data_IF_344441767622
#
_entry.id   IF_344441767622
#
_cell.length_a   1.000
_cell.length_b   1.000
_cell.length_c   1.000
_cell.angle_alpha   90.00
_cell.angle_beta   90.00
_cell.angle_gamma   90.00
#
_symmetry.space_group_name_H-M   'P 1'
#
loop_
_entity.id
_entity.type
_entity.pdbx_description
1 polymer ?
#
# COMPACT_ATOMS: atom_id res chain seq x y z
N UNK A 1 25.47 -80.04 75.18
CA UNK A 1 26.22 -79.87 74.05
C UNK A 1 24.77 -78.63 73.64
N UNK A 2 25.59 -77.15 73.39
CA UNK A 2 24.58 -76.40 73.11
C UNK A 2 23.47 -75.82 72.86
N UNK A 3 22.43 -75.24 72.69
CA UNK A 3 21.36 -74.63 72.15
C UNK A 3 21.63 -73.72 71.54
N UNK A 4 22.12 -72.88 72.04
CA UNK A 4 22.51 -71.35 71.86
C UNK A 4 23.53 -70.98 70.21
N UNK A 5 23.34 -71.91 69.61
CA UNK A 5 24.38 -71.83 68.44
C UNK A 5 23.32 -72.19 67.04
N UNK A 6 22.22 -72.92 67.81
CA UNK A 6 21.51 -73.32 66.25
C UNK A 6 20.29 -72.09 66.05
N UNK A 7 19.78 -71.42 67.43
CA UNK A 7 19.14 -70.07 67.30
C UNK A 7 20.04 -69.06 66.24
N UNK A 8 21.27 -68.76 66.69
CA UNK A 8 22.25 -67.55 66.18
C UNK A 8 21.75 -68.39 64.76
N UNK A 9 22.28 -69.43 64.02
CA UNK A 9 22.26 -69.67 62.91
C UNK A 9 20.97 -69.48 62.02
N UNK A 10 19.47 -69.81 62.62
CA UNK A 10 18.86 -69.67 62.14
C UNK A 10 18.12 -68.18 61.86
N UNK A 11 18.82 -67.60 63.17
CA UNK A 11 18.51 -66.07 62.87
C UNK A 11 19.77 -65.46 61.68
N UNK A 12 20.49 -66.10 62.20
CA UNK A 12 21.37 -64.95 60.30
C UNK A 12 21.25 -65.62 59.37
N UNK A 13 19.97 -67.08 58.85
CA UNK A 13 19.58 -67.15 58.10
C UNK A 13 18.17 -66.56 57.63
N UNK A 14 17.49 -66.12 58.67
CA UNK A 14 16.48 -65.31 58.16
C UNK A 14 16.67 -63.98 57.81
N UNK A 15 17.56 -63.33 58.43
CA UNK A 15 17.80 -62.21 58.45
C UNK A 15 18.82 -61.69 56.71
N UNK A 16 19.53 -62.57 56.53
CA UNK A 16 20.59 -63.24 55.23
C UNK A 16 18.95 -63.41 54.14
N UNK A 17 18.33 -63.83 54.15
CA UNK A 17 16.97 -64.16 53.42
C UNK A 17 15.74 -62.97 53.13
N UNK A 18 16.06 -62.59 54.46
CA UNK A 18 15.06 -60.95 54.28
C UNK A 18 16.22 -60.09 53.65
N UNK A 19 17.28 -59.30 53.57
CA UNK A 19 18.19 -58.43 52.92
C UNK A 19 18.20 -58.90 51.86
N UNK A 20 18.50 -60.22 51.60
CA UNK A 20 18.16 -60.71 49.71
C UNK A 20 16.74 -60.24 49.01
N UNK A 21 15.98 -60.33 49.61
CA UNK A 21 14.60 -59.80 49.44
C UNK A 21 14.74 -58.55 49.29
N UNK A 22 14.75 -57.70 50.02
CA UNK A 22 15.12 -56.35 50.11
C UNK A 22 15.77 -55.92 48.78
N UNK A 23 17.07 -56.24 48.64
CA UNK A 23 17.86 -56.21 47.35
C UNK A 23 16.69 -56.58 45.83
N UNK A 24 16.36 -57.60 46.01
CA UNK A 24 15.58 -57.92 44.78
C UNK A 24 14.27 -56.76 44.43
N UNK A 25 13.69 -56.37 45.35
CA UNK A 25 12.41 -55.43 45.62
C UNK A 25 13.06 -54.09 45.08
N UNK A 26 14.28 -53.96 45.58
CA UNK A 26 14.83 -52.49 45.32
C UNK A 26 15.09 -52.43 43.19
N UNK A 27 15.93 -53.77 43.11
CA UNK A 27 16.16 -54.10 41.98
C UNK A 27 15.26 -53.45 40.91
N UNK A 28 14.24 -54.25 41.46
CA UNK A 28 12.70 -54.12 40.79
C UNK A 28 12.33 -52.92 40.98
N UNK A 29 12.41 -52.27 41.93
CA UNK A 29 12.09 -50.00 41.55
C UNK A 29 12.72 -49.79 40.60
N UNK A 30 14.33 -49.84 40.71
CA UNK A 30 15.16 -49.40 39.58
C UNK A 30 14.93 -49.54 38.75
N UNK A 31 14.92 -50.83 37.82
CA UNK A 31 14.44 -51.52 36.33
C UNK A 31 13.48 -50.43 36.03
N UNK A 32 11.99 -50.45 37.10
CA UNK A 32 11.19 -49.90 36.58
C UNK A 32 11.28 -48.19 36.16
N UNK A 33 11.91 -47.70 37.03
CA UNK A 33 12.88 -46.29 36.66
C UNK A 33 13.51 -45.69 35.59
N UNK A 34 14.24 -47.00 34.74
CA UNK A 34 15.34 -47.32 34.31
C UNK A 34 14.51 -47.37 32.33
N UNK A 35 12.74 -47.65 32.95
CA UNK A 35 12.33 -48.15 31.64
C UNK A 35 11.57 -46.53 30.83
N UNK A 36 11.25 -46.17 29.58
CA UNK A 36 11.00 -45.21 29.35
C UNK A 36 9.63 -45.22 29.28
N UNK A 37 8.87 -46.38 29.11
CA UNK A 37 7.52 -46.49 28.49
C UNK A 37 6.57 -46.82 30.11
N UNK A 38 7.37 -46.79 31.11
CA UNK A 38 6.52 -46.79 32.46
C UNK A 38 6.38 -45.31 32.84
N UNK A 39 5.16 -44.99 33.04
CA UNK A 39 4.12 -43.63 33.76
C UNK A 39 4.94 -43.66 34.87
N UNK A 40 4.96 -42.27 35.24
CA UNK A 40 5.54 -41.86 36.49
C UNK A 40 4.62 -42.16 37.76
N UNK A 41 3.92 -41.94 37.67
CA UNK A 41 2.34 -42.92 38.75
C UNK A 41 2.91 -44.09 39.50
N UNK A 42 3.36 -45.10 38.15
CA UNK A 42 3.62 -46.18 38.31
C UNK A 42 5.05 -46.15 39.27
N UNK A 43 5.58 -45.84 38.62
CA UNK A 43 7.35 -45.42 39.48
C UNK A 43 7.26 -44.81 40.70
N UNK A 44 6.83 -43.97 41.52
CA UNK A 44 6.07 -43.39 42.70
C UNK A 44 5.59 -44.89 43.48
N UNK A 45 4.53 -45.06 42.75
CA UNK A 45 4.04 -46.72 43.77
C UNK A 45 4.54 -47.32 43.90
N UNK A 46 5.70 -47.61 43.24
CA UNK A 46 6.61 -48.84 42.95
C UNK A 46 7.90 -48.86 43.99
N UNK A 47 8.23 -47.22 44.25
CA UNK A 47 8.87 -46.95 45.19
C UNK A 47 8.60 -46.26 46.50
N UNK A 48 6.87 -46.21 46.87
CA UNK A 48 5.88 -46.20 47.60
C UNK A 48 6.36 -48.32 48.81
N UNK A 49 5.70 -48.63 47.61
CA UNK A 49 5.70 -50.03 48.07
C UNK A 49 6.83 -50.57 48.84
N UNK A 50 8.40 -50.26 47.87
CA UNK A 50 9.20 -50.69 48.09
C UNK A 50 9.82 -50.38 49.88
N UNK A 51 9.27 -49.03 50.24
CA UNK A 51 9.52 -48.12 51.51
C UNK A 51 8.39 -48.70 52.93
N UNK A 52 7.09 -49.14 51.62
CA UNK A 52 6.42 -49.85 52.60
C UNK A 52 5.31 -48.95 52.96
N UNK A 53 5.28 -47.65 52.03
CA UNK A 53 4.11 -47.14 51.97
C UNK A 53 3.22 -47.15 51.19
N UNK A 54 1.98 -46.36 51.16
CA UNK A 54 0.75 -46.59 50.43
C UNK A 54 0.42 -44.71 49.96
N UNK A 55 0.05 -44.77 48.64
CA UNK A 55 -0.55 -43.19 48.40
C UNK A 55 -1.47 -42.82 49.13
N UNK A 56 -0.76 -41.33 49.94
CA UNK A 56 -1.70 -40.92 51.11
C UNK A 56 -1.22 -39.40 51.24
N UNK A 57 -1.81 -38.78 51.38
CA UNK A 57 -1.77 -37.41 51.73
C UNK A 57 -0.71 -37.15 53.31
N UNK A 58 -1.18 -38.03 53.92
CA UNK A 58 0.04 -37.95 55.20
C UNK A 58 1.16 -38.38 54.80
N UNK A 59 1.80 -38.94 53.30
CA UNK A 59 2.86 -38.75 52.57
C UNK A 59 3.56 -36.65 52.57
N UNK A 60 2.72 -36.77 52.72
CA UNK A 60 3.25 -34.84 52.12
C UNK A 60 3.80 -34.22 53.21
N UNK A 61 3.92 -34.71 54.02
CA UNK A 61 4.80 -34.50 55.31
C UNK A 61 6.61 -34.11 55.17
N UNK A 62 7.11 -33.50 55.89
CA UNK A 62 8.48 -33.56 55.54
C UNK A 62 8.95 -35.38 55.99
N UNK A 63 9.76 -35.55 55.23
CA UNK A 63 10.44 -36.98 55.71
C UNK A 63 9.86 -37.93 55.88
N UNK A 64 8.77 -38.57 55.23
CA UNK A 64 8.12 -39.86 55.59
C UNK A 64 8.86 -40.78 56.43
N UNK A 65 8.53 -41.40 57.49
CA UNK A 65 9.25 -43.03 58.05
C UNK A 65 8.94 -43.93 57.06
N UNK A 66 10.22 -44.87 56.82
CA UNK A 66 9.84 -45.91 56.40
C UNK A 66 8.98 -46.89 57.35
N UNK A 67 8.30 -47.87 57.13
CA UNK A 67 7.76 -49.16 57.89
C UNK A 67 9.27 -50.25 58.04
N UNK A 68 8.97 -50.85 59.32
CA UNK A 68 9.75 -51.29 60.62
C UNK A 68 9.91 -52.99 59.32
N UNK A 69 9.30 -53.39 58.40
CA UNK A 69 8.97 -54.72 57.87
C UNK A 69 9.58 -53.80 56.04
N UNK A 70 9.62 -53.01 56.01
CA UNK A 70 10.07 -52.63 54.53
C UNK A 70 11.19 -53.04 54.38
N UNK A 71 11.39 -53.08 52.76
CA UNK A 71 12.25 -53.35 52.10
C UNK A 71 13.61 -52.26 52.35
N UNK A 72 13.09 -50.79 52.03
CA UNK A 72 13.95 -49.84 52.47
C UNK A 72 14.35 -50.07 54.03
N UNK A 73 13.79 -50.38 55.07
CA UNK A 73 14.26 -50.38 56.11
C UNK A 73 14.95 -51.72 56.62
N UNK A 74 15.00 -52.54 55.79
CA UNK A 74 15.62 -53.36 56.05
C UNK A 74 17.33 -53.53 55.67
N UNK A 75 17.76 -52.30 54.50
CA UNK A 75 18.36 -52.61 53.68
C UNK A 75 18.91 -50.82 54.21
N UNK A 76 18.48 -50.03 55.65
CA UNK A 76 19.01 -49.41 56.59
C UNK A 76 18.54 -47.99 56.18
N UNK A 77 17.48 -47.52 55.19
CA UNK A 77 16.99 -46.30 54.83
C UNK A 77 16.29 -45.96 56.60
N UNK A 78 16.01 -44.69 57.25
CA UNK A 78 15.03 -44.78 58.09
C UNK A 78 14.11 -43.54 57.77
N UNK A 79 13.68 -42.72 56.18
CA UNK A 79 12.97 -42.51 55.76
C UNK A 79 12.98 -42.49 54.40
N UNK A 80 11.67 -41.70 53.82
CA UNK A 80 11.65 -41.79 52.28
C UNK A 80 12.43 -41.22 51.35
N UNK A 81 12.81 -39.71 52.20
CA UNK A 81 14.42 -39.20 51.47
C UNK A 81 15.35 -40.17 51.40
N UNK A 82 15.69 -40.97 52.51
CA UNK A 82 17.25 -41.29 52.10
C UNK A 82 17.29 -42.57 51.52
N UNK A 83 16.19 -43.34 51.34
CA UNK A 83 16.08 -44.33 50.20
C UNK A 83 16.02 -43.30 48.75
N UNK A 84 15.28 -42.42 48.36
CA UNK A 84 15.22 -41.92 47.09
C UNK A 84 16.76 -40.89 47.03
N UNK A 85 17.49 -39.99 47.77
CA UNK A 85 18.48 -39.62 47.87
C UNK A 85 19.94 -39.99 47.76
N UNK A 86 19.93 -41.44 48.54
CA UNK A 86 21.23 -42.22 48.99
C UNK A 86 21.73 -42.99 47.34
N UNK A 87 22.81 -43.00 47.47
CA UNK A 87 22.85 -43.40 45.58
C UNK A 87 23.00 -44.91 45.60
N UNK A 88 23.18 -45.24 44.71
CA UNK A 88 22.65 -47.30 43.68
C UNK A 88 24.17 -48.35 44.36
N UNK A 89 24.66 -47.51 44.58
CA UNK A 89 26.08 -48.22 45.01
C UNK A 89 25.72 -48.15 46.67
N UNK A 90 25.06 -47.38 47.51
CA UNK A 90 24.32 -47.90 48.94
C UNK A 90 23.25 -48.32 49.03
N UNK A 91 22.43 -48.73 48.32
CA UNK A 91 21.38 -49.36 48.24
C UNK A 91 20.28 -48.39 48.09
N UNK A 92 20.63 -47.30 47.51
CA UNK A 92 19.39 -46.07 47.62
C UNK A 92 19.16 -45.98 46.03
N UNK A 93 18.42 -45.37 45.75
CA UNK A 93 17.41 -44.82 43.82
C UNK A 93 18.73 -43.36 43.39
N UNK A 94 19.18 -42.59 44.30
CA UNK A 94 20.25 -41.54 43.12
C UNK A 94 19.26 -40.52 42.86
N UNK A 95 18.10 -40.06 43.07
CA UNK A 95 16.98 -39.31 42.84
C UNK A 95 17.40 -37.49 43.44
N UNK A 96 16.21 -37.03 42.30
CA UNK A 96 16.69 -35.43 43.24
C UNK A 96 15.13 -35.82 44.28
N UNK A 97 15.12 -35.20 45.57
CA UNK A 97 14.05 -35.51 45.96
C UNK A 97 12.86 -34.70 46.15
N UNK A 98 13.27 -33.19 45.11
CA UNK A 98 12.48 -31.90 44.75
C UNK A 98 11.62 -32.19 43.81
N UNK A 99 12.24 -33.43 42.64
CA UNK A 99 11.72 -33.95 41.59
C UNK A 99 10.66 -34.85 42.17
N UNK A 100 10.79 -35.93 43.15
CA UNK A 100 10.36 -36.92 43.32
C UNK A 100 9.03 -36.70 44.84
N UNK A 101 9.34 -35.56 44.96
CA UNK A 101 8.40 -34.48 45.83
C UNK A 101 7.40 -34.11 44.89
N UNK A 102 7.64 -33.19 43.56
CA UNK A 102 6.92 -33.02 43.00
C UNK A 102 5.53 -34.36 42.04
N UNK A 103 6.26 -35.16 42.10
CA UNK A 103 5.64 -36.40 41.47
C UNK A 103 4.55 -36.98 42.92
N UNK A 104 5.23 -37.30 43.62
CA UNK A 104 4.44 -37.78 44.56
C UNK A 104 3.34 -36.97 45.04
N UNK A 105 3.67 -35.60 45.06
CA UNK A 105 2.86 -34.80 45.32
C UNK A 105 1.58 -34.71 44.63
N UNK A 106 1.62 -34.86 43.10
CA UNK A 106 0.50 -34.92 41.88
C UNK A 106 0.19 -36.64 41.75
N UNK A 107 1.29 -37.65 42.75
CA UNK A 107 0.34 -38.71 42.11
C UNK A 107 -1.01 -38.69 43.46
N UNK A 108 -0.29 -38.40 44.58
CA UNK A 108 -1.27 -38.32 45.58
C UNK A 108 -3.19 -37.01 45.44
N UNK A 109 -2.68 -35.77 44.71
CA UNK A 109 -3.46 -35.34 44.38
C UNK A 109 -4.69 -35.99 43.12
N UNK A 110 -3.79 -36.67 42.33
CA UNK A 110 -4.16 -37.36 41.26
C UNK A 110 -5.43 -38.34 41.65
N UNK A 111 -4.99 -39.27 42.97
CA UNK A 111 -5.87 -39.92 43.58
C UNK A 111 -6.87 -39.57 44.23
N UNK A 112 -6.79 -38.16 45.20
CA UNK A 112 -7.71 -37.57 46.18
C UNK A 112 -8.39 -36.97 44.96
N UNK A 113 -8.59 -36.31 43.72
CA UNK A 113 -9.65 -35.64 43.22
C UNK A 113 -9.68 -36.28 41.97
N UNK A 114 -9.36 -37.34 42.18
CA UNK A 114 -9.48 -38.01 40.02
C UNK A 114 -9.19 -37.14 39.23
N UNK A 115 -8.36 -36.90 38.83
CA UNK A 115 -7.61 -36.36 37.68
C UNK A 115 -7.56 -36.84 37.03
N UNK A 116 -7.37 -36.68 35.64
CA UNK A 116 -7.38 -37.42 34.17
C UNK A 116 -5.78 -36.72 33.61
N UNK A 117 -5.45 -36.12 33.61
CA UNK A 117 -4.33 -35.15 33.39
C UNK A 117 -3.47 -36.52 34.09
N UNK A 118 -2.18 -36.68 32.67
CA UNK A 118 -0.88 -37.59 32.63
C UNK A 118 0.24 -36.97 33.32
N UNK A 119 0.68 -35.04 33.11
CA UNK A 119 1.67 -34.30 33.11
C UNK A 119 1.52 -34.41 35.06
N UNK A 120 2.32 -34.88 35.64
CA UNK A 120 2.73 -34.48 37.36
C UNK A 120 2.50 -32.71 37.50
N UNK A 121 3.41 -31.97 36.32
CA UNK A 121 3.26 -30.49 36.72
C UNK A 121 1.86 -30.02 36.52
N UNK A 122 1.04 -30.39 35.73
CA UNK A 122 -0.15 -29.76 34.96
C UNK A 122 -0.82 -29.86 36.33
N UNK A 123 -0.83 -31.59 37.04
CA UNK A 123 -1.43 -32.25 38.29
C UNK A 123 -1.71 -31.11 39.32
N UNK A 124 -0.18 -30.81 39.38
CA UNK A 124 0.16 -29.85 40.95
C UNK A 124 -0.26 -28.10 40.12
N UNK A 125 0.08 -27.65 39.17
CA UNK A 125 -0.66 -26.56 38.53
C UNK A 125 -2.26 -26.74 38.48
N UNK A 126 -3.11 -27.87 38.16
CA UNK A 126 -4.60 -27.33 38.12
C UNK A 126 -4.94 -27.75 40.06
N UNK A 127 -3.97 -28.03 40.72
CA UNK A 127 -4.74 -28.07 42.06
C UNK A 127 -4.06 -26.34 43.08
N UNK A 128 -3.45 -26.11 42.45
CA UNK A 128 -2.29 -24.61 42.38
C UNK A 128 -3.57 -23.64 42.63
N UNK A 129 -4.44 -23.65 41.15
CA UNK A 129 -5.67 -22.87 40.65
C UNK A 129 -6.46 -23.19 41.48
N UNK A 130 -6.70 -24.06 41.44
CA UNK A 130 -8.30 -24.74 42.44
C UNK A 130 -7.95 -24.25 43.27
N UNK A 131 -7.00 -23.82 44.27
CA UNK A 131 -6.37 -23.20 45.69
C UNK A 131 -6.78 -21.54 45.99
N UNK A 132 -6.38 -20.78 44.89
CA UNK A 132 -6.24 -19.61 44.77
C UNK A 132 -7.71 -19.22 44.34
N UNK A 133 -9.04 -20.19 43.60
CA UNK A 133 -9.86 -19.81 43.66
C UNK A 133 -10.82 -20.11 44.73
N UNK A 134 -10.19 -20.64 45.62
CA UNK A 134 -10.91 -21.55 46.89
C UNK A 134 -10.37 -20.63 47.77
N UNK A 135 -9.11 -19.76 47.98
CA UNK A 135 -8.77 -18.99 49.42
C UNK A 135 -7.65 -20.38 50.15
N UNK A 136 -8.02 -21.57 49.81
CA UNK A 136 -7.54 -22.63 50.71
C UNK A 136 -7.95 -24.26 49.59
N UNK A 137 -7.17 -25.14 50.02
CA UNK A 137 -6.75 -26.43 49.53
C UNK A 137 -8.29 -27.09 49.38
N UNK A 138 -9.01 -27.85 48.57
CA UNK A 138 -10.02 -28.12 47.93
C UNK A 138 -9.78 -29.47 49.31
N UNK A 139 -10.96 -29.80 49.75
CA UNK A 139 -11.60 -31.09 50.62
C UNK A 139 -11.68 -32.00 49.91
N UNK A 140 -12.63 -32.33 48.34
CA UNK A 140 -12.91 -33.75 48.57
C UNK A 140 -13.00 -32.88 46.40
N UNK A 141 -13.31 -34.15 46.16
CA UNK A 141 -13.32 -34.62 44.32
C UNK A 141 -14.50 -33.21 43.90
N UNK A 142 -15.32 -33.20 44.77
CA UNK A 142 -16.71 -32.31 44.05
C UNK A 142 -16.25 -30.58 44.54
N UNK A 143 -15.85 -30.28 45.16
CA UNK A 143 -15.51 -29.00 45.49
C UNK A 143 -14.09 -28.78 44.40
N UNK A 144 -12.99 -29.55 44.51
CA UNK A 144 -12.05 -29.61 43.39
C UNK A 144 -12.89 -29.41 42.12
N UNK A 145 -13.60 -30.16 41.47
CA UNK A 145 -14.13 -29.90 40.10
C UNK A 145 -14.83 -28.75 40.11
N UNK A 146 -16.11 -28.29 41.27
CA UNK A 146 -17.02 -27.18 41.21
C UNK A 146 -16.15 -26.25 40.77
N UNK A 147 -14.64 -25.96 41.58
CA UNK A 147 -14.15 -24.48 41.84
C UNK A 147 -12.98 -24.67 40.11
N UNK A 148 -12.96 -25.88 39.66
CA UNK A 148 -12.74 -25.63 37.84
C UNK A 148 -13.78 -24.92 37.11
N UNK A 149 -15.38 -25.63 37.16
CA UNK A 149 -16.20 -25.25 36.59
C UNK A 149 -16.71 -23.92 36.58
N UNK A 150 -16.56 -23.30 37.86
CA UNK A 150 -16.37 -21.84 38.76
C UNK A 150 -15.57 -21.41 37.54
N UNK A 151 -14.33 -21.24 37.61
CA UNK A 151 -12.96 -20.54 36.74
C UNK A 151 -13.26 -20.87 35.36
N UNK A 152 -13.90 -22.04 34.67
CA UNK A 152 -14.28 -21.89 33.25
C UNK A 152 -15.75 -20.82 33.17
N UNK A 153 -16.64 -20.98 33.74
CA UNK A 153 -17.59 -20.41 33.61
C UNK A 153 -17.44 -18.56 33.39
N UNK A 154 -16.78 -18.55 34.69
CA UNK A 154 -15.91 -17.10 34.77
C UNK A 154 -15.74 -16.35 33.85
N UNK A 155 -14.55 -17.29 33.41
CA UNK A 155 -13.46 -16.80 31.84
C UNK A 155 -14.24 -16.85 30.61
N UNK A 156 -15.87 -17.57 30.35
CA UNK A 156 -16.14 -17.46 29.40
C UNK A 156 -17.39 -16.16 29.91
N UNK A 157 -17.52 -15.82 30.45
CA UNK A 157 -18.40 -14.87 30.86
C UNK A 157 -17.80 -13.49 30.35
N UNK A 158 -16.62 -13.69 30.95
CA UNK A 158 -15.60 -12.32 30.84
C UNK A 158 -15.31 -12.21 29.02
N UNK A 159 -14.62 -13.12 28.30
CA UNK A 159 -15.14 -13.08 27.16
C UNK A 159 -15.93 -13.23 26.47
N UNK A 160 -17.20 -13.48 26.83
CA UNK A 160 -18.86 -13.14 26.13
C UNK A 160 -19.17 -11.73 26.36
N UNK A 161 -18.35 -10.85 27.58
CA UNK A 161 -18.85 -9.28 28.09
C UNK A 161 -17.82 -8.50 26.86
N UNK A 162 -16.51 -9.17 26.52
CA UNK A 162 -15.48 -8.41 25.77
C UNK A 162 -16.13 -8.34 24.58
N UNK A 163 -16.55 -9.74 23.90
CA UNK A 163 -17.00 -9.75 22.74
C UNK A 163 -18.23 -8.95 22.38
N UNK A 164 -19.00 -8.82 23.18
CA UNK A 164 -20.06 -7.86 23.04
C UNK A 164 -19.70 -6.44 23.17
N UNK A 165 -18.85 -5.88 23.72
CA UNK A 165 -18.85 -4.68 23.77
C UNK A 165 -17.89 -4.24 22.54
N UNK A 166 -17.24 -5.13 21.78
CA UNK A 166 -16.22 -5.30 20.79
C UNK A 166 -17.50 -5.03 19.40
N UNK A 167 -19.03 -6.06 19.59
CA UNK A 167 -19.73 -6.31 18.65
C UNK A 167 -20.10 -4.49 18.78
N UNK A 168 -20.74 -4.06 19.83
CA UNK A 168 -21.36 -2.68 19.86
C UNK A 168 -20.60 -1.78 19.31
N UNK A 169 -19.30 -1.22 19.78
CA UNK A 169 -18.13 -0.59 18.88
C UNK A 169 -17.98 -0.62 17.59
N UNK A 170 -18.06 -2.05 17.28
CA UNK A 170 -18.09 -1.91 15.54
C UNK A 170 -19.50 -1.26 15.01
N UNK A 171 -20.53 -2.11 15.60
CA UNK A 171 -22.05 -1.50 15.30
C UNK A 171 -22.01 0.07 15.39
N UNK A 172 -21.85 0.74 16.12
CA UNK A 172 -21.63 2.11 16.08
C UNK A 172 -20.83 3.06 15.26
N UNK A 173 -19.58 2.53 15.06
CA UNK A 173 -18.68 2.62 13.65
C UNK A 173 -19.56 2.31 12.50
N UNK A 174 -19.79 1.80 12.14
CA UNK A 174 -21.00 1.26 10.98
C UNK A 174 -21.87 1.90 11.09
N UNK A 175 -22.66 2.46 11.67
CA UNK A 175 -23.50 3.39 11.87
C UNK A 175 -22.78 4.95 11.39
N UNK A 176 -22.37 5.03 11.66
CA UNK A 176 -21.52 6.66 11.89
C UNK A 176 -21.22 6.35 10.43
N UNK A 177 -20.21 5.55 9.49
CA UNK A 177 -19.78 5.52 8.07
C UNK A 177 -21.38 5.84 7.33
N UNK A 178 -22.13 4.95 7.43
CA UNK A 178 -23.41 4.50 7.00
C UNK A 178 -23.98 6.48 6.99
N UNK A 179 -24.04 7.14 8.23
CA UNK A 179 -24.17 8.70 8.04
C UNK A 179 -23.98 9.55 7.28
N UNK A 180 -22.29 8.93 7.49
CA UNK A 180 -21.26 9.70 6.75
C UNK A 180 -21.44 9.50 5.54
N UNK A 181 -21.69 8.57 4.99
CA UNK A 181 -21.77 8.11 3.21
C UNK A 181 -23.11 8.80 2.74
N UNK A 182 -24.20 8.51 3.95
CA UNK A 182 -25.69 9.15 3.06
C UNK A 182 -25.22 10.83 2.81
N UNK A 183 -24.40 11.46 3.67
CA UNK A 183 -24.55 12.98 3.54
C UNK A 183 -23.41 13.23 2.69
N UNK A 184 -22.63 12.24 2.12
CA UNK A 184 -21.65 12.59 1.03
C UNK A 184 -22.94 12.37 -0.38
N UNK A 185 -23.36 11.33 -0.27
CA UNK A 185 -24.49 11.01 -0.89
C UNK A 185 -25.43 12.33 -1.34
N UNK A 186 -25.96 12.83 -0.79
CA UNK A 186 -26.40 14.41 -1.04
C UNK A 186 -26.10 15.45 -1.10
N UNK A 187 -24.39 15.14 -1.00
CA UNK A 187 -23.21 16.25 -1.51
C UNK A 187 -23.76 16.41 -2.67
N UNK A 188 -23.23 15.57 -3.13
CA UNK A 188 -22.59 14.70 -4.67
C UNK A 188 -24.14 15.44 -5.11
N UNK A 189 -25.31 14.74 -4.82
CA UNK A 189 -26.74 15.19 -5.99
C UNK A 189 -26.67 16.54 -6.27
N UNK A 190 -26.32 17.13 -4.76
CA UNK A 190 -26.38 18.95 -5.15
C UNK A 190 -25.30 19.20 -5.93
N UNK A 191 -24.67 18.69 -5.57
CA UNK A 191 -23.98 19.57 -6.99
C UNK A 191 -23.57 19.23 -8.52
N UNK A 192 -24.36 17.74 -8.55
CA UNK A 192 -25.08 17.50 -9.70
C UNK A 192 -25.74 18.47 -10.38
N UNK A 193 -27.18 18.76 -9.37
CA UNK A 193 -28.04 19.66 -9.65
C UNK A 193 -27.93 20.87 -10.16
N UNK A 194 -26.47 21.62 -9.71
CA UNK A 194 -25.94 22.77 -9.67
C UNK A 194 -24.96 22.71 -11.03
N UNK A 195 -24.27 21.79 -11.64
CA UNK A 195 -23.70 21.22 -12.47
C UNK A 195 -24.78 21.50 -13.95
N UNK A 196 -25.85 20.33 -13.45
CA UNK A 196 -27.31 20.59 -14.66
C UNK A 196 -27.38 22.12 -14.69
N UNK A 197 -27.89 22.48 -13.99
CA UNK A 197 -28.29 24.26 -13.94
C UNK A 197 -27.33 24.90 -14.60
N UNK A 198 -26.20 24.67 -14.12
CA UNK A 198 -24.96 25.80 -15.01
C UNK A 198 -24.83 25.59 -16.34
N UNK A 199 -24.83 24.11 -16.65
CA UNK A 199 -24.96 23.76 -17.99
C UNK A 199 -25.95 24.54 -18.95
N UNK A 200 -27.33 24.19 -18.19
CA UNK A 200 -28.69 24.62 -18.63
C UNK A 200 -28.46 26.62 -18.81
N UNK A 201 -28.22 27.68 -18.40
CA UNK A 201 -27.74 28.36 -18.11
C UNK A 201 -27.04 28.98 -19.46
N UNK A 202 -25.24 28.23 -19.46
CA UNK A 202 -24.42 28.80 -20.32
C UNK A 202 -25.14 28.28 -21.65
N UNK A 203 -25.79 27.60 -21.67
CA UNK A 203 -26.36 27.36 -23.40
C UNK A 203 -27.48 28.05 -23.39
N UNK A 204 -27.99 28.06 -22.74
CA UNK A 204 -29.06 29.78 -23.14
C UNK A 204 -28.14 30.96 -23.14
N UNK A 205 -26.94 30.97 -22.43
CA UNK A 205 -25.75 32.57 -22.71
C UNK A 205 -25.16 32.57 -23.68
N UNK A 206 -25.03 31.40 -24.36
CA UNK A 206 -24.59 31.06 -25.89
C UNK A 206 -25.42 31.52 -27.00
N UNK A 207 -26.54 31.01 -26.73
CA UNK A 207 -27.80 30.95 -27.44
C UNK A 207 -28.08 32.59 -27.77
N UNK A 208 -28.42 33.09 -26.56
CA UNK A 208 -27.97 34.98 -26.17
C UNK A 208 -27.44 35.35 -27.05
N UNK A 209 -25.89 35.20 -26.82
CA UNK A 209 -24.85 36.13 -27.70
C UNK A 209 -24.74 35.44 -29.05
N UNK A 210 -25.20 34.27 -29.45
CA UNK A 210 -25.29 34.37 -31.10
C UNK A 210 -26.62 35.01 -31.77
N UNK A 211 -27.50 35.48 -30.73
CA UNK A 211 -28.28 36.17 -31.17
C UNK A 211 -27.76 37.68 -31.55
N UNK A 212 -27.65 38.12 -30.08
CA UNK A 212 -26.87 39.43 -30.29
C UNK A 212 -25.77 39.45 -31.23
N UNK A 213 -24.78 38.90 -31.91
CA UNK A 213 -23.94 38.84 -32.70
C UNK A 213 -24.77 38.73 -33.98
N UNK A 214 -25.42 38.29 -34.21
CA UNK A 214 -26.63 37.87 -35.69
C UNK A 214 -27.10 39.47 -35.60
N UNK A 215 -27.67 39.91 -34.89
CA UNK A 215 -28.24 41.26 -34.47
C UNK A 215 -27.50 42.17 -35.26
N UNK A 216 -26.29 42.15 -34.23
CA UNK A 216 -25.06 43.51 -34.48
C UNK A 216 -24.36 42.68 -36.09
N UNK A 217 -24.41 41.64 -36.29
CA UNK A 217 -24.42 41.93 -37.96
C UNK A 217 -25.06 42.02 -38.99
N UNK A 218 -26.33 41.94 -38.92
CA UNK A 218 -27.64 42.59 -39.56
C UNK A 218 -27.65 44.08 -39.69
N UNK A 219 -27.34 44.75 -38.20
CA UNK A 219 -27.16 45.92 -38.56
C UNK A 219 -26.31 47.01 -39.06
N UNK A 220 -24.85 46.19 -39.18
CA UNK A 220 -23.99 46.55 -39.79
C UNK A 220 -24.07 46.25 -41.30
N UNK A 221 -24.60 45.59 -41.54
CA UNK A 221 -24.54 44.53 -42.94
C UNK A 221 -25.81 46.56 -43.67
N UNK A 222 -27.18 46.51 -43.22
CA UNK A 222 -27.65 47.50 -43.10
C UNK A 222 -27.36 48.73 -43.44
N UNK A 223 -26.67 49.44 -42.60
CA UNK A 223 -25.85 50.38 -42.23
C UNK A 223 -24.42 50.78 -43.70
N UNK A 224 -23.65 49.21 -43.87
CA UNK A 224 -23.06 49.77 -45.00
C UNK A 224 -24.19 49.70 -46.08
N UNK A 225 -25.15 48.98 -46.55
CA UNK A 225 -25.42 49.28 -47.94
C UNK A 225 -26.65 50.02 -47.79
N UNK A 226 -27.23 50.77 -46.39
CA UNK A 226 -27.76 52.62 -46.90
C UNK A 226 -26.39 53.62 -47.40
N UNK A 227 -25.05 53.29 -46.38
CA UNK A 227 -24.16 54.15 -47.13
C UNK A 227 -23.60 53.77 -48.98
N UNK A 228 -23.82 52.93 -49.51
CA UNK A 228 -23.83 52.35 -50.70
C UNK A 228 -24.65 52.82 -51.74
N UNK A 229 -26.15 52.90 -51.49
CA UNK A 229 -27.09 53.48 -52.20
C UNK A 229 -26.88 55.34 -51.95
N UNK A 230 -26.64 55.28 -50.71
CA UNK A 230 -26.37 57.16 -50.56
C UNK A 230 -24.88 57.49 -51.71
N UNK A 231 -23.92 56.75 -51.83
CA UNK A 231 -23.08 57.25 -52.36
C UNK A 231 -23.35 57.03 -54.02
N UNK A 232 -23.94 56.00 -54.18
CA UNK A 232 -24.26 55.64 -55.84
C UNK A 232 -25.29 56.66 -56.23
N UNK A 233 -26.45 57.13 -55.56
CA UNK A 233 -27.66 58.23 -55.75
C UNK A 233 -26.78 59.57 -55.88
N UNK A 234 -25.49 59.70 -54.95
CA UNK A 234 -24.73 61.14 -55.36
C UNK A 234 -23.98 60.88 -56.53
N UNK A 235 -23.53 59.99 -56.69
CA UNK A 235 -22.42 60.18 -57.72
C UNK A 235 -23.07 59.85 -59.55
N UNK A 236 -24.88 59.24 -59.27
CA UNK A 236 -25.61 59.68 -60.11
C UNK A 236 -26.09 60.81 -60.31
N UNK A 237 -26.29 61.64 -59.59
CA UNK A 237 -26.42 62.95 -59.54
C UNK A 237 -25.58 64.01 -59.94
N UNK A 238 -24.30 63.85 -59.61
CA UNK A 238 -23.05 64.28 -59.78
C UNK A 238 -22.77 64.11 -61.51
N UNK A 239 -22.73 62.76 -61.74
CA UNK A 239 -23.01 62.21 -63.26
C UNK A 239 -24.16 63.28 -64.06
N UNK A 240 -25.67 62.83 -63.53
CA UNK A 240 -26.06 63.71 -64.34
C UNK A 240 -26.42 65.65 -64.85
N UNK A 241 -25.98 66.22 -63.86
CA UNK A 241 -25.40 67.33 -63.24
C UNK A 241 -24.46 67.81 -64.97
N UNK A 242 -22.76 67.12 -64.37
CA UNK A 242 -21.83 66.91 -65.52
C UNK A 242 -22.21 66.67 -66.97
N UNK A 243 -23.10 65.53 -67.50
CA UNK A 243 -24.23 65.14 -68.89
C UNK A 243 -25.05 66.24 -68.90
N UNK A 244 -25.44 66.95 -68.26
CA UNK A 244 -26.23 67.97 -68.78
C UNK A 244 -26.00 69.02 -69.21
N UNK A 245 -24.81 69.52 -68.65
CA UNK A 245 -23.27 70.65 -68.95
C UNK A 245 -22.82 70.27 -70.18
N UNK A 246 -22.41 69.84 -70.51
CA UNK A 246 -21.87 69.29 -71.17
C UNK A 246 -22.88 69.28 -72.48
N UNK A 247 -24.26 68.90 -72.32
CA UNK A 247 -24.95 69.05 -73.64
C UNK A 247 -25.85 70.59 -74.21
N UNK A 248 -25.72 71.50 -72.79
CA UNK A 248 -25.97 72.70 -72.74
C UNK A 248 -24.65 73.43 -73.77
N UNK A 249 -23.61 72.93 -73.29
CA UNK A 249 -22.61 73.55 -74.23
C UNK A 249 -22.24 73.31 -75.54
N UNK A 250 -22.66 71.70 -75.72
CA UNK A 250 -22.71 71.59 -77.19
C UNK A 250 -23.88 72.19 -78.04
N UNK A 251 -24.98 72.50 -76.79
CA UNK A 251 -26.27 72.89 -77.60
C UNK A 251 -25.92 74.57 -78.18
N UNK A 252 -25.43 75.30 -76.96
CA UNK A 252 -24.81 76.56 -77.42
C UNK A 252 -23.88 76.62 -78.80
N UNK A 253 -22.85 75.71 -79.03
CA UNK A 253 -22.03 75.99 -80.14
C UNK A 253 -22.68 75.47 -81.36
N UNK A 254 -23.66 74.44 -81.30
CA UNK A 254 -24.37 73.94 -82.35
C UNK A 254 -25.39 75.13 -82.96
N UNK A 255 -25.99 76.06 -81.50
CA UNK A 255 -26.93 77.18 -82.73
C UNK A 255 -25.91 78.46 -82.75
N UNK A 256 -24.39 78.31 -82.55
CA UNK A 256 -23.85 79.73 -82.64
C UNK A 256 -23.39 79.06 -84.61
N UNK A 257 -22.89 77.94 -84.72
CA UNK A 257 -22.65 77.12 -85.92
C UNK A 257 -23.71 77.42 -87.14
N UNK A 258 -25.05 77.05 -86.40
CA UNK A 258 -26.30 77.30 -87.15
C UNK A 258 -26.41 78.78 -87.94
N UNK A 259 -26.37 79.63 -86.67
CA UNK A 259 -26.47 81.22 -87.30
C UNK A 259 -25.33 81.29 -88.15
N UNK A 260 -24.23 81.21 -87.77
CA UNK A 260 -23.03 81.53 -89.13
C UNK A 260 -23.49 80.52 -90.14
N UNK A 261 -23.88 79.72 -90.38
CA UNK A 261 -24.64 78.98 -91.66
C UNK A 261 -25.43 79.85 -92.55
N UNK A 262 -26.43 80.18 -91.68
CA UNK A 262 -27.60 81.16 -92.09
C UNK A 262 -27.33 81.96 -92.83
N UNK A 263 -26.00 83.06 -92.05
CA UNK A 263 -25.81 84.49 -92.70
C UNK A 263 -24.69 83.59 -94.15
N UNK A 264 -24.37 83.21 -94.39
CA UNK A 264 -23.76 82.65 -95.01
C UNK A 264 -24.32 82.31 -96.23
N UNK A 265 -25.79 81.50 -96.08
CA UNK A 265 -26.60 81.28 -97.17
C UNK A 265 -27.06 82.11 -97.53
N UNK A 266 -27.70 83.01 -96.74
CA UNK A 266 -28.45 84.53 -97.33
C UNK A 266 -27.27 84.87 -98.25
N UNK A 267 -26.17 85.17 -97.71
CA UNK A 267 -25.68 85.98 -98.58
C UNK A 267 -25.05 85.10 -99.88
N UNK A 268 -25.01 84.38 -99.80
CA UNK A 268 -24.76 83.63 -101.15
C UNK A 268 -26.19 83.46 -102.07
N UNK A 269 -27.17 83.11 -101.40
CA UNK A 269 -28.70 83.39 -102.35
C UNK A 269 -28.52 85.22 -102.85
N UNK A 270 -28.33 86.20 -102.24
CA UNK A 270 -28.25 87.53 -102.83
C UNK A 270 -27.38 87.81 -103.58
N UNK A 271 -25.85 87.47 -103.65
CA UNK A 271 -24.64 87.73 -104.88
C UNK A 271 -25.45 86.69 -106.17
N UNK A 272 -26.10 85.11 -106.14
CA UNK A 272 -26.60 84.60 -107.21
C UNK A 272 -27.94 85.53 -107.74
N UNK A 273 -28.62 86.14 -107.06
CA UNK A 273 -29.30 86.95 -107.56
C UNK A 273 -29.17 88.29 -108.13
N UNK A 274 -28.33 89.07 -107.57
CA UNK A 274 -27.72 90.11 -108.21
C UNK A 274 -26.81 89.71 -109.42
N UNK A 275 -25.78 88.30 -109.43
CA UNK A 275 -25.41 88.29 -110.53
C UNK A 275 -26.67 87.57 -112.07
N UNK A 276 -27.95 87.16 -111.38
CA UNK A 276 -28.55 86.56 -112.50
C UNK A 276 -29.51 87.74 -113.19
N UNK A 277 -29.18 89.24 -112.51
CA UNK A 277 -29.54 91.01 -112.87
C UNK A 277 -28.37 91.12 -113.55
N UNK A 278 -27.46 90.85 -114.29
CA UNK A 278 -26.64 90.82 -114.88
C UNK A 278 -25.57 92.50 -114.55
N UNK A 279 -25.65 92.47 -113.16
CA UNK A 279 -24.99 93.93 -112.47
C UNK A 279 -23.34 93.22 -112.25
N UNK A 280 -22.51 94.29 -112.99
CA UNK A 280 -21.16 93.99 -112.46
C UNK A 280 -20.58 93.87 -111.48
N UNK A 281 -20.04 92.99 -110.81
CA UNK A 281 -19.73 92.96 -109.26
C UNK A 281 -18.91 93.50 -108.81
N UNK A 282 -18.30 94.92 -108.42
CA UNK A 282 -16.81 95.92 -108.31
C UNK A 282 -16.02 94.48 -107.30
N UNK A 283 -14.66 94.79 -107.96
CA UNK A 283 -13.58 93.98 -106.92
C UNK A 283 -13.59 93.76 -105.65
N UNK A 284 -14.79 95.40 -104.93
CA UNK A 284 -14.62 95.35 -103.79
C UNK A 284 -15.13 94.03 -102.80
N UNK A 285 -16.77 93.84 -103.63
CA UNK A 285 -17.42 92.46 -102.99
C UNK A 285 -16.73 91.45 -103.29
N UNK A 286 -16.27 91.20 -104.73
CA UNK A 286 -14.82 89.60 -104.94
C UNK A 286 -14.23 89.68 -103.75
N UNK A 287 -13.35 90.66 -102.86
CA UNK A 287 -12.60 91.08 -102.26
C UNK A 287 -13.29 90.63 -100.66
N UNK A 288 -14.22 91.11 -100.53
CA UNK A 288 -15.11 90.95 -99.21
C UNK A 288 -15.83 89.31 -98.94
N UNK A 289 -16.13 88.75 -100.38
CA UNK A 289 -16.21 87.60 -100.23
C UNK A 289 -14.99 86.37 -100.09
N UNK A 290 -14.00 86.80 -100.69
CA UNK A 290 -12.54 86.77 -100.03
C UNK A 290 -12.07 86.59 -98.47
N UNK A 291 -12.18 87.59 -97.95
CA UNK A 291 -12.14 87.63 -96.81
C UNK A 291 -13.47 86.86 -96.09
N UNK A 292 -13.97 86.77 -96.29
CA UNK A 292 -15.53 85.68 -95.92
C UNK A 292 -14.72 83.95 -96.43
N UNK A 293 -14.47 83.78 -97.10
CA UNK A 293 -13.77 82.46 -97.50
C UNK A 293 -13.23 82.37 -96.45
N UNK A 294 -11.74 83.44 -96.49
CA UNK A 294 -10.98 83.04 -95.49
C UNK A 294 -11.30 82.66 -94.09
N UNK A 295 -12.58 83.40 -93.35
CA UNK A 295 -12.82 83.02 -92.35
C UNK A 295 -13.57 81.69 -91.92
N UNK A 296 -14.29 80.94 -93.16
CA UNK A 296 -15.23 80.00 -93.12
C UNK A 296 -13.43 78.87 -93.12
N UNK A 297 -12.91 79.01 -93.81
CA UNK A 297 -11.61 78.12 -93.86
C UNK A 297 -10.72 78.34 -92.33
N UNK A 298 -10.63 79.08 -91.97
CA UNK A 298 -9.94 79.66 -90.48
C UNK A 298 -11.36 78.72 -89.31
N UNK A 299 -12.37 78.82 -89.15
CA UNK A 299 -13.28 77.96 -88.81
C UNK A 299 -13.23 76.39 -89.19
N UNK A 300 -13.43 76.46 -90.06
CA UNK A 300 -13.26 75.09 -90.58
C UNK A 300 -11.82 74.00 -90.07
N UNK A 301 -10.79 74.98 -90.13
CA UNK A 301 -9.44 74.46 -89.67
C UNK A 301 -9.79 74.30 -87.82
N UNK A 302 -10.39 75.34 -87.01
CA UNK A 302 -10.02 75.70 -85.85
C UNK A 302 -11.06 74.44 -84.92
N UNK A 303 -12.88 73.64 -86.20
CA UNK A 303 -13.13 72.71 -85.93
C UNK A 303 -12.91 71.57 -86.25
N UNK A 304 -11.96 71.47 -87.10
CA UNK A 304 -10.52 70.48 -86.96
C UNK A 304 -10.36 69.92 -86.13
N UNK A 305 -9.34 70.91 -85.25
CA UNK A 305 -8.70 70.69 -83.99
C UNK A 305 -9.59 70.36 -82.88
N UNK A 306 -10.52 70.87 -82.88
CA UNK A 306 -11.61 70.35 -81.99
C UNK A 306 -11.64 68.96 -81.83
N UNK A 307 -12.39 68.57 -83.28
CA UNK A 307 -12.49 67.14 -83.56
C UNK A 307 -10.79 66.49 -83.00
N UNK A 308 -10.12 66.93 -83.68
CA UNK A 308 -8.40 65.98 -83.08
C UNK A 308 -8.49 66.30 -81.83
N UNK A 309 -8.93 67.09 -81.23
CA UNK A 309 -8.67 67.41 -79.60
C UNK A 309 -9.85 66.17 -79.17
N UNK A 310 -10.79 66.12 -79.38
CA UNK A 310 -11.74 64.75 -78.94
C UNK A 310 -11.53 64.38 -79.00
N UNK A 311 -10.80 63.73 -80.70
CA UNK A 311 -10.42 62.50 -81.00
C UNK A 311 -9.18 62.14 -79.76
N UNK A 312 -8.22 62.84 -79.76
CA UNK A 312 -7.58 62.02 -78.67
C UNK A 312 -7.90 61.95 -76.83
N UNK A 313 -8.87 63.29 -76.87
CA UNK A 313 -9.21 62.65 -76.00
C UNK A 313 -10.53 61.20 -75.48
N UNK A 314 -10.77 60.79 -76.48
CA UNK A 314 -11.82 59.67 -77.01
C UNK A 314 -10.84 58.58 -76.70
N UNK A 315 -9.51 58.44 -77.46
CA UNK A 315 -8.54 57.57 -77.20
C UNK A 315 -7.78 57.66 -75.91
N UNK A 316 -7.50 58.86 -75.08
CA UNK A 316 -7.16 58.21 -74.03
C UNK A 316 -8.49 57.47 -72.89
N UNK A 317 -9.32 58.15 -72.95
CA UNK A 317 -10.66 57.09 -72.30
C UNK A 317 -10.52 55.85 -72.72
N UNK A 318 -10.43 55.45 -74.01
CA UNK A 318 -10.70 54.08 -74.43
C UNK A 318 -9.06 53.74 -73.65
N UNK A 319 -7.81 54.27 -73.48
CA UNK A 319 -6.99 53.65 -73.08
C UNK A 319 -6.97 53.93 -71.36
N UNK A 320 -7.72 54.48 -70.61
CA UNK A 320 -7.96 54.58 -69.42
C UNK A 320 -8.83 53.76 -69.17
N UNK A 321 -9.91 53.16 -70.01
CA UNK A 321 -10.76 51.98 -69.76
C UNK A 321 -10.05 50.52 -70.06
N UNK A 322 -9.17 50.69 -70.95
CA UNK A 322 -8.63 49.30 -70.96
C UNK A 322 -7.78 48.91 -69.75
N UNK A 323 -6.98 49.78 -69.25
CA UNK A 323 -6.38 49.91 -68.01
C UNK A 323 -6.90 49.60 -66.33
N UNK A 324 -8.35 50.42 -66.45
CA UNK A 324 -9.24 49.82 -65.53
C UNK A 324 -9.59 48.48 -65.78
N UNK A 325 -9.86 47.91 -66.96
CA UNK A 325 -10.26 46.11 -67.50
C UNK A 325 -9.57 45.74 -67.04
N UNK A 326 -7.96 46.08 -67.63
CA UNK A 326 -6.87 45.14 -67.10
C UNK A 326 -6.35 45.12 -65.19
N UNK A 327 -6.91 46.46 -64.44
CA UNK A 327 -7.28 46.03 -63.16
C UNK A 327 -8.18 45.53 -62.84
N UNK A 328 -9.14 45.06 -63.40
CA UNK A 328 -10.20 44.13 -62.61
C UNK A 328 -10.18 42.88 -63.31
N UNK A 329 -9.24 42.92 -64.67
CA UNK A 329 -9.04 41.29 -64.31
C UNK A 329 -7.75 40.64 -63.13
N UNK A 330 -6.65 41.75 -63.43
CA UNK A 330 -5.96 41.38 -62.14
C UNK A 330 -6.58 41.30 -60.61
N UNK A 331 -6.96 41.77 -60.21
CA UNK A 331 -8.40 41.59 -58.86
C UNK A 331 -8.98 40.44 -58.85
N UNK A 332 -9.73 39.99 -59.89
CA UNK A 332 -10.32 38.77 -59.73
C UNK A 332 -9.40 37.97 -60.06
N UNK A 333 -8.31 37.80 -61.05
CA UNK A 333 -6.98 36.76 -60.85
C UNK A 333 -6.69 36.69 -59.25
N UNK A 334 -6.32 37.78 -58.69
CA UNK A 334 -5.80 37.72 -57.00
C UNK A 334 -6.88 37.08 -55.64
N UNK A 335 -8.06 38.13 -56.20
CA UNK A 335 -8.99 36.84 -55.53
C UNK A 335 -9.21 35.88 -55.43
N UNK A 336 -9.38 34.91 -56.82
CA UNK A 336 -9.14 33.38 -57.20
C UNK A 336 -7.94 33.15 -56.24
N UNK A 337 -6.91 33.62 -56.52
CA UNK A 337 -5.94 33.19 -55.75
C UNK A 337 -5.69 33.24 -54.10
N UNK A 338 -6.40 34.50 -53.70
CA UNK A 338 -6.62 34.32 -52.30
C UNK A 338 -7.70 33.32 -51.74
N UNK A 339 -8.85 33.13 -52.84
CA UNK A 339 -9.81 32.11 -52.15
C UNK A 339 -9.14 30.35 -51.98
N UNK A 340 -7.84 30.10 -53.08
CA UNK A 340 -7.26 28.73 -53.25
C UNK A 340 -6.02 29.08 -51.64
N UNK A 341 -5.79 30.41 -51.38
CA UNK A 341 -4.75 29.90 -50.07
C UNK A 341 -5.68 30.09 -49.06
N UNK A 342 -6.75 30.54 -49.15
CA UNK A 342 -8.27 30.26 -47.97
C UNK A 342 -8.61 28.92 -47.80
N UNK A 343 -8.76 28.53 -48.94
CA UNK A 343 -9.09 26.83 -49.04
C UNK A 343 -8.01 25.82 -48.18
N UNK A 344 -6.72 26.45 -48.93
CA UNK A 344 -5.56 25.66 -48.29
C UNK A 344 -5.36 25.91 -46.91
N UNK A 345 -5.19 27.14 -45.74
CA UNK A 345 -5.40 27.47 -44.68
C UNK A 345 -6.74 26.72 -44.00
N UNK A 346 -8.01 26.49 -44.64
CA UNK A 346 -8.75 25.85 -44.01
C UNK A 346 -8.68 24.40 -43.82
N UNK A 347 -8.40 23.89 -45.45
CA UNK A 347 -7.40 22.39 -45.17
C UNK A 347 -6.49 22.49 -43.50
N UNK A 348 -5.41 22.98 -43.80
CA UNK A 348 -4.50 22.86 -42.88
C UNK A 348 -5.47 22.77 -41.07
N UNK A 349 -5.88 23.92 -41.34
CA UNK A 349 -6.50 24.03 -39.80
C UNK A 349 -7.25 22.74 -39.32
N UNK A 350 -8.19 22.23 -40.52
CA UNK A 350 -8.77 20.49 -40.03
C UNK A 350 -7.72 19.82 -39.51
N UNK A 351 -6.52 20.02 -40.49
CA UNK A 351 -5.83 18.84 -40.07
C UNK A 351 -5.09 18.98 -38.77
N UNK A 352 -4.81 20.17 -38.04
CA UNK A 352 -4.31 20.85 -37.40
C UNK A 352 -5.72 19.77 -36.31
N UNK A 353 -6.68 20.37 -36.10
CA UNK A 353 -7.79 19.52 -35.09
C UNK A 353 -7.88 18.79 -35.26
N UNK A 354 -7.65 17.93 -36.17
CA UNK A 354 -7.97 16.42 -36.14
C UNK A 354 -6.49 15.96 -35.69
N UNK A 355 -5.22 16.03 -35.65
CA UNK A 355 -3.99 16.07 -35.06
C UNK A 355 -4.54 16.40 -33.56
N UNK A 356 -4.85 17.12 -33.03
CA UNK A 356 -4.74 18.07 -31.83
C UNK A 356 -6.12 16.69 -31.37
N UNK A 357 -7.19 16.38 -31.79
CA UNK A 357 -8.16 15.45 -31.30
C UNK A 357 -7.34 14.08 -31.46
N UNK A 358 -6.32 13.79 -32.50
CA UNK A 358 -6.05 12.31 -31.94
C UNK A 358 -4.67 12.57 -31.28
N UNK A 359 -4.33 13.43 -30.97
CA UNK A 359 -3.04 13.99 -29.97
C UNK A 359 -4.14 14.22 -28.49
N UNK A 360 -5.05 14.58 -28.52
CA UNK A 360 -5.80 14.51 -27.17
C UNK A 360 -6.63 13.21 -26.91
N UNK A 361 -6.55 12.08 -27.69
CA UNK A 361 -7.23 10.63 -27.54
C UNK A 361 -5.92 10.15 -26.88
N UNK A 362 -4.35 10.34 -27.80
CA UNK A 362 -3.14 9.60 -27.24
C UNK A 362 -2.84 10.29 -25.89
N UNK A 363 -3.16 11.46 -25.27
CA UNK A 363 -3.29 12.38 -24.28
C UNK A 363 -4.04 11.48 -23.04
N UNK A 364 -4.89 11.45 -23.42
CA UNK A 364 -6.08 10.88 -22.56
C UNK A 364 -5.50 9.05 -22.25
N UNK A 365 -5.23 8.51 -22.56
CA UNK A 365 -4.47 7.37 -23.02
C UNK A 365 -3.51 7.57 -21.84
N UNK A 366 -2.27 8.20 -22.44
CA UNK A 366 -1.16 8.42 -21.90
C UNK A 366 -1.52 8.74 -19.97
N UNK A 367 -2.59 9.57 -19.76
CA UNK A 367 -3.00 10.27 -18.64
C UNK A 367 -3.73 9.10 -17.98
N UNK A 368 -4.15 8.25 -18.37
CA UNK A 368 -4.96 6.99 -17.88
C UNK A 368 -3.27 6.11 -17.66
N UNK A 369 -2.72 5.57 -18.51
CA UNK A 369 -1.16 4.75 -18.49
C UNK A 369 -0.73 5.34 -16.92
N UNK A 370 -0.53 6.49 -17.11
CA UNK A 370 -0.24 7.34 -16.08
C UNK A 370 -1.05 7.11 -14.57
N UNK A 371 -1.50 7.31 -14.93
CA UNK A 371 -2.66 7.17 -13.61
C UNK A 371 -3.17 5.94 -12.93
N UNK A 372 -2.78 4.43 -13.56
CA UNK A 372 -2.79 3.38 -13.30
C UNK A 372 -1.21 3.25 -13.05
N UNK A 373 -0.45 3.54 -13.75
CA UNK A 373 0.90 3.04 -13.31
C UNK A 373 1.27 4.35 -11.69
N UNK A 374 0.75 5.03 -11.47
CA UNK A 374 1.10 5.41 -10.03
C UNK A 374 0.30 5.04 -9.14
N UNK A 375 -0.79 3.93 -9.52
CA UNK A 375 -1.45 2.98 -8.84
C UNK A 375 -0.90 2.02 -8.37
N UNK A 376 -0.08 1.65 -9.25
CA UNK A 376 0.56 -0.11 -9.32
C UNK A 376 1.84 0.19 -8.33
N UNK A 377 2.46 1.70 -8.84
CA UNK A 377 3.20 1.58 -7.59
C UNK A 377 3.11 2.62 -6.10
N UNK A 378 1.82 2.93 -5.59
CA UNK A 378 1.32 2.80 -4.45
C UNK A 378 1.12 2.23 -4.12
N UNK A 379 0.81 0.92 -4.75
CA UNK A 379 0.25 -0.44 -4.33
C UNK A 379 1.39 -1.18 -4.09
N UNK A 380 2.65 -0.93 -4.82
CA UNK A 380 3.80 -2.06 -4.57
C UNK A 380 4.77 -1.27 -3.62
N UNK A 381 4.20 0.44 -2.99
CA UNK A 381 5.19 0.71 -2.20
C UNK A 381 4.70 0.32 -0.75
N UNK A 382 3.70 0.32 -0.89
CA UNK A 382 2.45 -0.20 0.21
C UNK A 382 2.72 -1.52 0.95
N UNK A 383 3.02 -2.65 -0.12
CA UNK A 383 3.37 -3.89 -0.23
C UNK A 383 4.75 -4.02 0.29
N UNK A 384 5.74 -3.25 -0.01
CA UNK A 384 6.90 -2.92 0.33
C UNK A 384 7.69 -2.00 2.08
N UNK A 385 6.39 -1.85 2.33
CA UNK A 385 6.09 -1.46 3.66
C UNK A 385 6.11 -2.60 4.57
N UNK A 386 4.99 -3.06 4.24
CA UNK A 386 4.33 -4.61 4.98
C UNK A 386 5.64 -5.55 5.19
N UNK A 387 6.09 -5.83 3.96
CA UNK A 387 7.53 -6.53 3.61
C UNK A 387 8.76 -5.40 5.09
N UNK A 388 8.73 -4.82 4.70
CA UNK A 388 9.77 -4.10 5.60
C UNK A 388 9.47 -4.46 7.01
N UNK A 389 8.32 -4.12 7.37
CA UNK A 389 7.86 -4.51 9.17
C UNK A 389 7.85 -6.00 9.13
N UNK A 390 7.12 -6.79 8.35
CA UNK A 390 7.39 -8.36 8.50
C UNK A 390 8.88 -8.72 8.83
N UNK A 391 9.55 -8.39 8.20
CA UNK A 391 11.22 -8.39 7.98
C UNK A 391 11.84 -7.95 9.39
N UNK A 392 11.51 -7.04 10.06
CA UNK A 392 12.21 -6.13 11.20
C UNK A 392 11.11 -7.21 12.94
N UNK A 393 9.75 -7.42 12.28
CA UNK A 393 9.37 -8.36 13.29
C UNK A 393 10.43 -10.17 13.26
N UNK A 394 10.55 -10.19 12.03
CA UNK A 394 12.00 -11.73 11.68
C UNK A 394 12.78 -11.38 12.28
N UNK A 395 13.81 -10.05 12.55
CA UNK A 395 14.98 -9.96 12.78
C UNK A 395 14.49 -9.72 14.12
N UNK A 396 13.81 -9.11 15.00
CA UNK A 396 13.67 -9.44 16.37
C UNK A 396 13.54 -10.86 17.04
N UNK A 397 12.60 -11.86 16.24
CA UNK A 397 12.62 -13.27 16.88
C UNK A 397 13.79 -13.69 16.17
N UNK A 398 14.79 -13.42 15.36
CA UNK A 398 16.36 -14.34 14.97
C UNK A 398 17.00 -13.78 16.40
N UNK A 399 16.84 -12.10 16.69
CA UNK A 399 17.71 -11.97 17.33
C UNK A 399 17.71 -12.21 18.95
N UNK A 400 16.26 -12.69 18.93
CA UNK A 400 15.82 -13.83 20.23
C UNK A 400 16.30 -15.07 20.50
N UNK A 401 16.17 -15.56 19.56
CA UNK A 401 16.28 -16.94 19.33
C UNK A 401 18.44 -16.74 19.35
N UNK A 402 18.87 -15.75 18.84
CA UNK A 402 20.79 -16.19 19.04
C UNK A 402 20.86 -15.74 20.20
N UNK A 403 20.26 -14.77 21.09
CA UNK A 403 20.54 -14.83 22.32
C UNK A 403 20.11 -16.09 23.31
N UNK A 404 18.69 -16.55 22.98
CA UNK A 404 18.72 -17.48 23.99
C UNK A 404 19.62 -18.93 23.72
N UNK A 405 19.95 -18.93 22.67
CA UNK A 405 21.30 -19.87 21.90
C UNK A 405 22.50 -19.92 23.19
N UNK A 406 22.72 -18.27 22.63
CA UNK A 406 24.31 -18.13 23.37
C UNK A 406 23.84 -18.27 25.12
N UNK A 407 23.14 -17.57 25.52
CA UNK A 407 22.59 -18.06 27.07
C UNK A 407 22.51 -19.33 27.41
N UNK A 408 22.11 -20.42 26.37
CA UNK A 408 22.18 -22.24 26.31
C UNK A 408 23.62 -22.53 26.50
N UNK A 409 24.70 -22.10 25.08
CA UNK A 409 25.82 -22.22 25.41
C UNK A 409 26.89 -22.00 26.84
N UNK A 410 26.41 -20.95 27.42
CA UNK A 410 27.43 -20.19 29.01
C UNK A 410 26.53 -21.16 29.84
N UNK A 411 25.37 -21.42 29.36
CA UNK A 411 24.57 -22.46 30.58
C UNK A 411 25.87 -23.62 30.47
N UNK A 412 25.60 -24.37 29.17
CA UNK A 412 25.97 -25.48 29.33
C UNK A 412 27.41 -25.50 29.37
N UNK A 413 28.24 -24.62 29.11
CA UNK A 413 29.57 -24.41 29.76
C UNK A 413 29.80 -24.36 31.29
N UNK A 414 28.52 -23.78 32.16
CA UNK A 414 29.41 -23.51 33.36
C UNK A 414 28.77 -25.05 33.94
N UNK A 415 27.81 -25.47 33.24
CA UNK A 415 27.30 -26.83 34.13
C UNK A 415 28.71 -27.86 33.40
N UNK A 416 29.30 -27.63 32.43
CA UNK A 416 30.28 -28.43 32.15
C UNK A 416 31.60 -28.24 33.08
N UNK A 417 32.11 -27.15 33.78
CA UNK A 417 32.87 -26.59 34.76
C UNK A 417 32.71 -27.00 35.80
N UNK A 418 31.32 -26.88 36.13
CA UNK A 418 30.50 -27.32 37.58
C UNK A 418 31.21 -28.71 37.77
N UNK A 419 30.48 -29.56 36.83
CA UNK A 419 30.85 -31.11 37.02
C UNK A 419 32.48 -31.28 36.53
N UNK A 420 33.29 -30.73 36.10
CA UNK A 420 34.78 -30.68 36.27
C UNK A 420 35.23 -30.38 37.21
N UNK A 421 34.81 -29.41 38.12
CA UNK A 421 34.85 -29.18 39.52
C UNK A 421 34.77 -30.21 40.69
N UNK A 422 33.39 -30.57 40.29
CA UNK A 422 32.97 -31.74 41.46
C UNK A 422 33.75 -33.18 41.03
N UNK A 423 34.24 -33.37 39.77
CA UNK A 423 34.96 -34.66 39.33
C UNK A 423 36.55 -34.02 40.23
N UNK A 424 36.99 -33.43 39.88
CA UNK A 424 37.71 -32.62 41.01
C UNK A 424 37.87 -33.52 42.35
N UNK A 425 37.01 -32.93 42.79
CA UNK A 425 36.73 -32.80 44.45
C UNK A 425 37.18 -34.22 44.84
N UNK A 426 35.52 -35.12 43.87
CA UNK A 426 35.55 -36.32 44.22
C UNK A 426 36.75 -37.13 44.08
N UNK A 427 37.83 -37.46 43.00
CA UNK A 427 38.98 -37.38 42.61
C UNK A 427 39.92 -37.56 43.86
N UNK A 428 40.26 -35.98 44.57
CA UNK A 428 40.89 -35.87 45.88
C UNK A 428 40.16 -36.63 47.07
N UNK A 429 39.13 -36.65 47.50
CA UNK A 429 38.58 -37.30 48.64
C UNK A 429 38.44 -38.75 48.54
N UNK A 430 38.52 -39.50 46.95
CA UNK A 430 39.06 -40.92 46.65
C UNK A 430 40.23 -41.03 46.90
N UNK A 431 41.46 -40.30 46.64
CA UNK A 431 42.90 -40.42 47.08
C UNK A 431 42.88 -40.43 48.52
N UNK A 432 42.42 -39.18 49.06
CA UNK A 432 42.26 -39.11 50.38
C UNK A 432 41.34 -40.46 51.25
N UNK A 433 40.62 -41.49 50.79
CA UNK A 433 39.57 -42.34 51.18
C UNK A 433 41.12 -43.61 51.01
N UNK A 434 41.49 -43.22 50.02
CA UNK A 434 42.76 -44.71 49.85
C UNK A 434 43.69 -44.80 50.55
N UNK A 435 44.28 -43.35 50.88
CA UNK A 435 45.48 -43.33 52.03
C UNK A 435 44.93 -43.66 52.83
N UNK A 436 43.76 -43.41 53.68
CA UNK A 436 43.13 -44.21 55.06
C UNK A 436 42.99 -45.58 55.19
N UNK A 437 42.59 -45.98 53.81
CA UNK A 437 42.23 -47.52 53.38
C UNK A 437 43.97 -47.84 53.64
N UNK A 438 44.73 -47.33 53.18
CA UNK A 438 45.91 -47.87 53.40
C UNK A 438 46.65 -48.02 54.25
N UNK A 439 45.98 -46.66 55.34
CA UNK A 439 47.01 -47.15 56.80
C UNK A 439 45.85 -47.63 57.49
N UNK A 440 44.94 -47.78 57.33
CA UNK A 440 43.90 -48.83 57.97
C UNK A 440 44.38 -50.27 57.62
N UNK A 441 44.82 -50.77 56.64
CA UNK A 441 45.16 -51.44 56.23
C UNK A 441 46.96 -51.87 56.83
N UNK A 442 47.35 -50.95 57.14
CA UNK A 442 48.92 -51.36 58.06
C UNK A 442 48.44 -51.51 59.55
N UNK A 443 47.52 -50.41 60.02
CA UNK A 443 47.29 -50.80 61.35
C UNK A 443 46.48 -52.07 61.73
N UNK A 444 45.24 -52.91 60.68
CA UNK A 444 45.12 -53.83 61.12
C UNK A 444 46.78 -54.89 60.54
N UNK A 445 47.24 -55.06 59.60
CA UNK A 445 48.51 -55.58 59.79
C UNK A 445 49.17 -55.60 60.72
N UNK A 446 49.68 -54.61 61.53
CA UNK A 446 50.42 -54.62 62.68
C UNK A 446 49.86 -55.28 63.86
N UNK A 447 48.10 -55.40 63.63
CA UNK A 447 47.47 -55.79 64.83
C UNK A 447 47.14 -57.00 64.92
N UNK A 448 47.68 -57.61 63.79
CA UNK A 448 47.08 -59.22 63.37
C UNK A 448 48.59 -59.48 63.95
N UNK A 449 49.98 -58.71 63.49
CA UNK A 449 50.91 -58.78 63.44
C UNK A 449 51.68 -59.16 65.26
N UNK A 450 51.05 -58.22 65.51
CA UNK A 450 51.17 -57.96 67.40
C UNK A 450 50.07 -59.01 67.77
N UNK A 451 48.91 -58.98 68.01
CA UNK A 451 47.98 -60.21 68.15
C UNK A 451 48.73 -61.68 67.93
N UNK A 452 49.08 -61.53 66.66
CA UNK A 452 50.06 -63.07 66.78
C UNK A 452 51.21 -63.29 67.55
N UNK A 453 51.76 -62.25 67.64
CA UNK A 453 53.07 -61.97 68.60
C UNK A 453 52.74 -62.31 70.12
N UNK A 454 51.78 -61.62 69.83
CA UNK A 454 51.10 -61.74 71.47
C UNK A 454 50.08 -63.38 71.68
N UNK A 455 49.83 -63.57 70.99
CA UNK A 455 49.48 -65.47 70.72
C UNK A 455 50.61 -66.35 70.75
N UNK A 456 51.62 -65.94 69.94
CA UNK A 456 53.15 -66.97 69.70
C UNK A 456 53.93 -66.29 71.18
N UNK A 457 53.69 -65.29 71.63
CA UNK A 457 54.64 -65.25 73.15
C UNK A 457 54.00 -66.22 74.17
N UNK A 458 52.29 -65.69 74.16
CA UNK A 458 51.59 -66.33 75.22
C UNK A 458 51.73 -67.73 75.34
N UNK A 459 51.82 -68.28 73.91
CA UNK A 459 51.95 -69.97 73.61
C UNK A 459 53.50 -70.62 73.67
N UNK A 460 53.96 -69.52 73.42
CA UNK A 460 55.88 -69.22 74.25
C UNK A 460 56.34 -69.55 75.41
N UNK A 461 55.22 -68.65 76.19
CA UNK A 461 55.46 -69.16 77.73
C UNK A 461 54.90 -69.82 78.32
N UNK A 462 53.66 -70.45 77.42
CA UNK A 462 53.09 -72.03 78.03
C UNK A 462 53.55 -73.00 77.28
N UNK A 463 54.83 -72.94 76.86
CA UNK A 463 55.62 -74.09 76.75
C UNK A 463 57.14 -73.80 77.13
N UNK A 464 57.82 -73.24 78.02
CA UNK A 464 58.26 -72.75 79.15
C UNK A 464 58.51 -73.61 80.11
N UNK A 465 58.68 -75.51 80.02
CA UNK A 465 60.00 -76.21 81.27
C UNK A 465 60.28 -77.28 80.64
N UNK A 466 61.79 -77.19 80.29
CA UNK A 466 62.16 -78.27 79.50
C UNK A 466 62.42 -78.40 78.00
#
# INVERSE_FOLDING_TARGET
MDNSNNTAVVHSFTEKRKTTQAHVDLDGARRLLSMPTFSWSMAVQQILMVAGLDVSEALLVDEPPTTLTSSAYQLGHKNLKSLITTAEAEDGLGMSWDEFREKLTAAVYKKKYQISENDFREINALVSDATDILGRAPIDIGEFHAAKEKALTDRISAMSREHDARVRDLTERQQGLVRDLTKRQQELDGVRSDNERLSQEVVQRINEMRRETAESQDRIERQADLRVAQEVERIGRERDVALQQQREAISAEVHQITELRNVAENALSDIKAQIASGMYVEASVVRGLEDRLQKVNLAEVELNNQLLSLNEQLIREQQEGLALRNQLEALTLSTAGDKEQIRALEQRLRDVVEERLDGSTEFMILQERLTISRNERAALEESNVQLQDANLVLERKLSEVRGAHENLKVQGREYCNHLRSMNAEATETNKSLVKQLGQAKLTLGVVLVSGVGAAIALTLSMTGVI
#
